data_IF_752380897002
#
_entry.id   IF_752380897002
#
_cell.length_a   1.000
_cell.length_b   1.000
_cell.length_c   1.000
_cell.angle_alpha   90.00
_cell.angle_beta   90.00
_cell.angle_gamma   90.00
#
_symmetry.space_group_name_H-M   'P 1'
#
loop_
_entity.id
_entity.type
_entity.pdbx_description
1 polymer ?
#
# COMPACT_ATOMS: atom_id res chain seq x y z
N UNK A 1 11.22 15.42 2.87
CA UNK A 1 10.96 16.41 1.64
C UNK A 1 9.93 17.80 2.09
N UNK A 2 9.56 18.95 1.26
CA UNK A 2 8.93 19.55 1.74
C UNK A 2 7.95 19.03 0.80
N UNK A 3 6.85 18.98 0.98
CA UNK A 3 5.40 18.99 0.15
C UNK A 3 5.59 19.86 -1.06
N UNK A 4 5.40 19.61 -2.16
CA UNK A 4 4.92 20.22 -3.28
C UNK A 4 3.82 21.05 -3.53
N UNK A 5 3.73 22.53 -2.89
CA UNK A 5 2.29 22.75 -2.85
C UNK A 5 2.05 24.13 -4.03
N UNK A 6 1.04 24.40 -4.44
CA UNK A 6 0.94 25.86 -6.07
C UNK A 6 -0.45 26.13 -5.23
N UNK A 7 -0.06 27.67 -4.79
CA UNK A 7 -1.40 28.34 -4.27
C UNK A 7 -2.60 29.06 -5.90
N UNK A 8 -1.53 28.97 -6.82
CA UNK A 8 -2.37 29.67 -8.37
C UNK A 8 -1.57 28.65 -9.53
N UNK A 9 -2.45 28.91 -10.88
CA UNK A 9 -1.81 28.44 -12.03
C UNK A 9 -0.65 28.56 -12.15
N UNK A 10 -0.24 29.76 -11.77
CA UNK A 10 1.33 30.61 -12.15
C UNK A 10 2.54 29.85 -11.73
N UNK A 11 2.05 29.45 -10.33
CA UNK A 11 3.03 28.62 -9.09
C UNK A 11 3.23 27.27 -9.71
N UNK A 12 1.78 26.75 -10.23
CA UNK A 12 1.88 25.58 -10.35
C UNK A 12 2.76 25.36 -12.03
N UNK A 13 2.14 25.96 -13.17
CA UNK A 13 3.23 26.34 -13.98
C UNK A 13 4.93 26.38 -14.17
N UNK A 14 5.27 27.47 -13.27
CA UNK A 14 6.68 27.78 -12.77
C UNK A 14 7.22 26.30 -12.18
N UNK A 15 6.71 25.72 -11.52
CA UNK A 15 6.60 23.80 -10.22
C UNK A 15 6.91 22.88 -11.78
N UNK A 16 6.75 22.90 -12.85
CA UNK A 16 6.95 22.52 -14.69
C UNK A 16 8.02 22.59 -14.73
N UNK A 17 8.10 24.13 -14.97
CA UNK A 17 9.54 24.26 -15.34
C UNK A 17 10.40 24.19 -14.98
N UNK A 18 10.70 24.28 -13.74
CA UNK A 18 11.23 23.94 -12.37
C UNK A 18 11.56 22.36 -12.66
N UNK A 19 10.87 21.82 -12.68
CA UNK A 19 11.30 19.56 -13.06
C UNK A 19 11.02 19.62 -14.51
N UNK A 20 11.36 20.57 -14.87
CA UNK A 20 11.42 20.06 -16.85
C UNK A 20 12.48 18.98 -16.97
N UNK A 21 13.43 19.33 -16.17
CA UNK A 21 14.69 18.35 -16.78
C UNK A 21 14.60 17.24 -16.52
N UNK A 22 13.86 16.56 -15.56
CA UNK A 22 13.67 15.60 -15.06
C UNK A 22 12.23 14.51 -15.76
N UNK A 23 11.46 15.56 -16.60
CA UNK A 23 10.44 15.29 -17.62
C UNK A 23 9.22 14.65 -16.52
N UNK A 24 8.71 15.31 -15.45
CA UNK A 24 7.53 14.74 -14.99
C UNK A 24 6.15 14.65 -15.94
N UNK A 25 6.11 12.53 -15.66
CA UNK A 25 5.30 12.06 -16.58
C UNK A 25 3.41 12.37 -15.83
N UNK A 26 3.55 11.73 -14.15
CA UNK A 26 2.20 11.92 -13.57
C UNK A 26 2.68 12.75 -12.22
N UNK A 27 1.71 13.56 -12.48
CA UNK A 27 1.06 14.81 -10.89
C UNK A 27 -0.20 13.84 -10.50
N UNK A 28 0.40 13.87 -9.23
CA UNK A 28 -0.86 13.30 -7.85
C UNK A 28 -1.19 14.36 -7.25
N UNK A 29 -2.14 14.42 -6.73
CA UNK A 29 -2.76 15.43 -6.48
C UNK A 29 -3.50 14.55 -4.93
N UNK A 30 -3.47 15.55 -3.67
CA UNK A 30 -4.00 15.16 -2.33
C UNK A 30 -5.50 14.66 -2.70
N UNK A 31 -5.77 13.81 -1.60
CA UNK A 31 -7.42 13.52 -1.46
C UNK A 31 -7.57 14.58 -0.52
N UNK A 32 -6.99 14.71 0.62
CA UNK A 32 -7.16 15.55 1.55
C UNK A 32 -7.00 16.94 1.18
N UNK A 33 -8.00 18.29 1.50
CA UNK A 33 -7.70 19.48 1.66
C UNK A 33 -6.70 19.86 3.13
N UNK A 34 -5.83 20.28 3.19
CA UNK A 34 -5.19 20.64 4.12
C UNK A 34 -5.16 21.98 4.65
N UNK A 35 -5.01 22.56 5.46
CA UNK A 35 -5.49 24.25 6.42
C UNK A 35 -4.14 25.01 6.36
N UNK A 36 -2.94 24.03 6.50
CA UNK A 36 -1.46 24.98 6.36
C UNK A 36 -0.52 23.40 5.59
N UNK A 37 0.16 23.17 4.60
CA UNK A 37 1.22 22.62 3.95
C UNK A 37 2.34 23.43 3.98
N UNK A 38 3.33 23.50 5.01
CA UNK A 38 5.32 23.74 4.77
C UNK A 38 5.80 23.01 5.11
N UNK A 39 5.75 22.16 5.54
CA UNK A 39 6.51 20.92 5.94
C UNK A 39 5.82 19.14 5.92
N UNK A 40 6.58 18.39 5.89
CA UNK A 40 6.03 16.95 5.83
C UNK A 40 5.17 16.60 7.28
N UNK A 41 5.15 17.06 7.80
CA UNK A 41 5.08 16.51 9.71
C UNK A 41 3.43 17.05 9.74
N UNK A 42 2.90 18.22 8.55
CA UNK A 42 1.73 18.58 8.74
C UNK A 42 1.04 18.02 7.78
N UNK A 43 1.20 17.01 7.16
CA UNK A 43 0.33 16.19 6.66
C UNK A 43 0.16 14.56 7.34
N UNK A 44 0.74 14.77 8.49
CA UNK A 44 0.93 13.48 9.33
C UNK A 44 -0.63 14.33 10.77
N UNK A 45 -0.60 15.63 10.65
CA UNK A 45 -1.85 16.06 11.44
C UNK A 45 -2.84 15.43 11.30
N UNK A 46 -4.03 14.97 11.95
CA UNK A 46 -5.34 14.76 11.21
C UNK A 46 -5.94 16.00 11.36
N UNK A 47 -5.77 16.92 12.23
CA UNK A 47 -6.43 18.37 12.49
C UNK A 47 -6.24 19.27 11.32
N UNK A 48 -5.28 19.02 11.13
CA UNK A 48 -4.73 20.01 10.23
C UNK A 48 -5.63 19.77 8.59
N UNK A 49 -6.16 18.74 8.79
CA UNK A 49 -6.99 18.59 7.19
C UNK A 49 -8.74 18.95 7.27
N UNK A 50 -8.94 20.27 6.36
CA UNK A 50 -10.13 20.82 6.44
C UNK A 50 -11.24 20.05 5.68
N UNK A 51 -11.01 19.67 4.86
CA UNK A 51 -12.31 18.68 3.92
C UNK A 51 -11.34 17.19 3.31
N UNK A 52 -12.03 16.29 2.79
CA UNK A 52 -11.66 15.02 2.40
C UNK A 52 -12.83 14.62 1.50
N UNK A 53 -12.25 13.86 0.35
CA UNK A 53 -13.88 13.51 -0.70
C UNK A 53 -13.77 12.34 -0.62
N UNK A 54 -14.97 11.74 -0.48
CA UNK A 54 -15.16 9.72 0.05
C UNK A 54 -14.80 9.86 -1.61
N UNK A 55 -13.56 8.27 -1.54
CA UNK A 55 -13.20 8.27 -3.32
C UNK A 55 -13.17 6.29 -2.99
N UNK A 56 -13.79 6.00 -4.35
CA UNK A 56 -14.06 4.27 -4.68
C UNK A 56 -12.79 4.34 -5.59
N UNK A 57 -11.77 3.51 -4.95
CA UNK A 57 -11.01 3.10 -5.54
C UNK A 57 -11.23 1.99 -6.46
N UNK A 58 -11.29 1.75 -7.76
CA UNK A 58 -11.97 0.64 -8.48
C UNK A 58 -10.41 0.56 -9.77
N UNK A 59 -9.77 -0.56 -9.21
CA UNK A 59 -8.29 -1.04 -10.08
C UNK A 59 -9.14 -2.08 -11.03
N UNK A 60 -8.63 -2.06 -12.49
CA UNK A 60 -8.47 -3.08 -13.63
C UNK A 60 -7.58 -3.25 -14.35
N UNK A 61 -7.83 -3.43 -15.70
CA UNK A 61 -7.08 -3.19 -16.90
C UNK A 61 -7.63 -2.86 -17.83
N UNK A 62 -6.68 -2.19 -18.70
CA UNK A 62 -7.37 -1.90 -20.35
C UNK A 62 -8.21 -3.35 -20.73
N UNK A 63 -8.06 -4.39 -20.53
CA UNK A 63 -9.31 -5.47 -21.44
C UNK A 63 -10.56 -6.19 -20.17
N UNK A 64 -10.31 -5.39 -18.84
CA UNK A 64 -11.37 -5.21 -18.23
C UNK A 64 -12.46 -4.00 -17.56
N UNK A 65 -11.85 -2.90 -18.57
CA UNK A 65 -12.51 -1.20 -18.41
C UNK A 65 -13.71 -1.49 -18.35
N UNK A 66 -15.05 -2.00 -19.70
CA UNK A 66 -16.13 -2.49 -19.08
C UNK A 66 -16.63 -2.97 -17.53
N UNK A 67 -16.08 -4.01 -17.23
CA UNK A 67 -16.22 -4.10 -15.73
C UNK A 67 -16.07 -3.23 -14.89
N UNK A 68 -14.61 -2.58 -14.83
CA UNK A 68 -14.61 -1.06 -13.90
C UNK A 68 -15.15 -0.30 -13.79
N UNK A 69 -15.88 0.14 -15.72
CA UNK A 69 -17.53 1.03 -15.29
C UNK A 69 -18.37 0.29 -14.72
N UNK A 70 -18.74 -0.94 -14.67
CA UNK A 70 -19.80 -1.83 -14.20
C UNK A 70 -19.66 -1.48 -12.93
N UNK A 71 -18.31 -1.56 -12.12
CA UNK A 71 -18.09 -1.66 -10.65
C UNK A 71 -18.63 -0.13 -10.23
N UNK A 72 -18.47 0.94 -10.93
CA UNK A 72 -18.53 1.83 -10.66
C UNK A 72 -19.80 2.53 -11.00
N UNK A 73 -20.49 1.92 -11.54
CA UNK A 73 -21.96 2.18 -11.98
C UNK A 73 -22.96 1.71 -10.30
N UNK A 74 -22.22 0.54 -9.91
CA UNK A 74 -22.99 -0.20 -8.90
C UNK A 74 -23.05 0.99 -7.79
N UNK A 75 -21.85 1.57 -7.24
CA UNK A 75 -21.22 2.62 -6.69
C UNK A 75 -22.00 3.94 -6.76
N UNK A 76 -22.39 4.15 -8.06
CA UNK A 76 -23.21 5.35 -8.55
C UNK A 76 -24.52 5.22 -8.16
N UNK A 77 -25.51 4.04 -8.21
CA UNK A 77 -26.40 3.88 -8.04
C UNK A 77 -26.63 3.76 -6.94
N UNK A 78 -25.83 2.91 -5.52
CA UNK A 78 -26.05 3.10 -4.20
C UNK A 78 -26.18 4.65 -3.85
N UNK A 79 -25.44 5.42 -4.75
CA UNK A 79 -25.38 7.21 -4.04
C UNK A 79 -26.62 8.17 -4.57
N UNK A 80 -26.88 7.51 -5.40
CA UNK A 80 -28.04 8.05 -5.64
C UNK A 80 -29.21 7.95 -5.61
N UNK A 81 -29.28 6.19 -4.84
CA UNK A 81 -30.42 5.64 -3.89
C UNK A 81 -30.82 6.68 -2.20
N UNK A 82 -29.24 7.07 -2.17
CA UNK A 82 -29.14 7.62 -0.83
C UNK A 82 -29.38 9.28 -1.22
N UNK A 83 -29.25 9.93 -2.13
CA UNK A 83 -29.70 11.21 -2.68
C UNK A 83 -28.40 11.88 -2.71
N UNK A 84 -27.47 11.23 -3.59
CA UNK A 84 -26.18 12.31 -3.70
C UNK A 84 -26.01 11.89 -4.88
N UNK A 85 -26.26 12.89 -5.83
CA UNK A 85 -25.85 12.76 -7.19
C UNK A 85 -25.33 13.90 -7.87
N UNK A 86 -25.58 15.23 -7.27
CA UNK A 86 -25.01 16.39 -8.12
C UNK A 86 -23.76 16.40 -7.91
N UNK A 87 -23.30 16.10 -6.63
CA UNK A 87 -21.72 16.21 -6.34
C UNK A 87 -21.15 15.06 -6.77
N UNK A 88 -21.41 13.90 -7.14
CA UNK A 88 -20.75 12.39 -7.90
C UNK A 88 -19.99 12.92 -8.96
N UNK A 89 -18.76 12.29 -9.54
CA UNK A 89 -18.30 12.49 -10.27
C UNK A 89 -17.11 11.58 -10.85
N UNK A 90 -17.13 11.56 -11.65
CA UNK A 90 -16.20 10.24 -11.89
C UNK A 90 -14.84 10.50 -12.67
N UNK A 91 -13.65 9.81 -12.47
CA UNK A 91 -12.25 9.96 -12.82
C UNK A 91 -11.50 8.43 -13.33
N UNK A 92 -11.32 8.43 -14.91
CA UNK A 92 -10.85 7.11 -15.13
C UNK A 92 -9.29 8.29 -14.89
N UNK A 93 -8.50 7.24 -14.61
CA UNK A 93 -6.86 7.50 -14.16
C UNK A 93 -6.51 6.85 -15.16
N UNK A 94 -6.68 6.13 -15.75
CA UNK A 94 -5.88 5.17 -17.44
C UNK A 94 -6.03 4.04 -17.47
N UNK A 95 -5.96 3.19 -16.16
CA UNK A 95 -6.63 1.45 -16.46
C UNK A 95 -7.67 1.29 -15.11
N UNK A 96 -7.74 2.25 -14.56
CA UNK A 96 -9.25 2.30 -13.45
C UNK A 96 -10.14 3.73 -12.85
N UNK A 97 -10.73 3.07 -12.76
CA UNK A 97 -12.24 4.15 -12.23
C UNK A 97 -12.14 4.86 -11.32
N UNK A 98 -11.69 6.49 -10.63
CA UNK A 98 -12.48 6.53 -9.38
C UNK A 98 -13.78 6.91 -9.21
N UNK A 99 -14.23 6.42 -7.87
CA UNK A 99 -15.86 7.62 -8.05
C UNK A 99 -15.74 8.64 -6.75
N UNK A 100 -16.28 9.65 -6.79
CA UNK A 100 -15.67 10.82 -5.89
C UNK A 100 -17.42 10.82 -5.93
N UNK A 101 -16.99 11.84 -4.50
CA UNK A 101 -18.56 12.64 -4.10
C UNK A 101 -17.47 14.02 -3.83
N UNK A 102 -17.78 15.11 -4.21
CA UNK A 102 -16.95 16.59 -4.07
C UNK A 102 -16.54 16.65 -2.38
N UNK A 103 -15.72 17.28 -2.22
CA UNK A 103 -14.96 17.16 -0.68
C UNK A 103 -16.12 18.56 -0.04
N UNK A 104 -17.08 19.56 -0.53
CA UNK A 104 -17.75 20.54 0.19
C UNK A 104 -19.05 20.06 -0.38
N UNK A 105 -19.44 18.66 -0.63
CA UNK A 105 -21.07 18.15 -0.42
C UNK A 105 -20.92 17.95 0.83
N UNK A 106 -20.44 18.07 2.19
CA UNK A 106 -20.68 18.34 3.13
C UNK A 106 -21.00 19.88 3.76
N UNK A 107 -21.82 19.79 4.71
CA UNK A 107 -22.42 21.08 5.35
C UNK A 107 -21.39 21.22 6.98
N UNK A 108 -20.90 22.46 7.06
CA UNK A 108 -20.01 23.11 7.76
C UNK A 108 -21.03 22.32 9.15
N UNK A 109 -22.18 22.43 9.61
CA UNK A 109 -22.65 21.44 11.12
C UNK A 109 -22.30 20.19 10.96
N UNK A 110 -21.75 19.52 9.74
CA UNK A 110 -21.41 17.48 10.06
C UNK A 110 -19.84 18.07 10.59
N UNK A 111 -19.05 19.09 9.78
CA UNK A 111 -18.26 18.55 9.64
C UNK A 111 -17.42 19.49 10.74
N UNK A 112 -18.54 20.13 11.81
CA UNK A 112 -17.47 20.58 12.99
C UNK A 112 -17.89 19.43 13.99
N UNK A 113 -19.04 18.45 13.44
CA UNK A 113 -18.75 17.44 14.80
C UNK A 113 -18.17 16.28 14.44
N UNK A 114 -17.74 16.17 13.10
CA UNK A 114 -17.36 14.87 12.59
C UNK A 114 -15.71 14.93 12.46
N UNK A 115 -14.95 14.48 12.05
CA UNK A 115 -13.70 14.67 11.58
C UNK A 115 -13.72 14.39 10.04
N UNK A 116 -13.20 15.00 9.01
CA UNK A 116 -13.20 14.93 7.56
C UNK A 116 -13.40 13.73 6.83
N UNK A 117 -11.72 13.06 7.70
CA UNK A 117 -11.59 11.69 7.44
C UNK A 117 -12.57 10.84 7.77
N UNK A 118 -13.18 10.49 8.64
CA UNK A 118 -13.83 9.30 9.42
C UNK A 118 -15.25 9.52 8.45
N UNK A 119 -15.73 10.68 7.98
CA UNK A 119 -17.21 10.70 7.17
C UNK A 119 -16.75 10.74 6.14
N UNK A 120 -15.48 10.33 5.10
CA UNK A 120 -15.27 10.12 3.67
C UNK A 120 -14.48 9.01 3.93
N UNK A 121 -14.04 8.28 4.82
CA UNK A 121 -13.88 6.98 5.15
C UNK A 121 -14.90 5.90 5.33
N UNK A 122 -15.95 6.60 6.07
CA UNK A 122 -17.29 5.54 6.50
C UNK A 122 -18.07 5.30 5.64
N UNK A 123 -18.15 6.36 4.81
CA UNK A 123 -19.36 6.82 3.25
C UNK A 123 -18.25 5.50 2.64
N UNK A 124 -17.31 5.51 2.31
CA UNK A 124 -16.36 4.62 1.44
C UNK A 124 -16.70 3.36 1.93
N UNK A 125 -16.75 2.96 3.41
CA UNK A 125 -16.38 1.65 3.92
C UNK A 125 -18.33 1.15 3.97
N UNK A 126 -19.35 1.67 4.45
CA UNK A 126 -20.43 1.41 4.33
C UNK A 126 -21.31 1.07 2.94
N UNK A 127 -20.82 1.99 1.94
CA UNK A 127 -21.09 1.42 0.69
C UNK A 127 -20.52 -0.17 0.07
N UNK A 128 -19.59 0.12 0.38
CA UNK A 128 -18.54 -1.30 -0.02
C UNK A 128 -19.40 -2.52 0.42
N UNK A 129 -19.80 -2.40 2.06
CA UNK A 129 -20.18 -3.37 2.75
C UNK A 129 -21.52 -3.45 2.19
N UNK A 130 -22.16 -2.96 1.54
CA UNK A 130 -23.63 -2.63 1.13
C UNK A 130 -23.80 -3.42 -0.10
N UNK A 131 -22.90 -2.97 -1.06
CA UNK A 131 -22.61 -3.54 -1.80
C UNK A 131 -21.63 -4.45 -2.97
N UNK A 132 -21.56 -5.30 -1.63
CA UNK A 132 -20.41 -6.26 -1.57
C UNK A 132 -21.43 -7.58 -2.60
N UNK A 133 -22.30 -8.04 -2.51
CA UNK A 133 -22.99 -8.76 -3.58
C UNK A 133 -22.74 -8.63 -4.69
N UNK A 134 -23.22 -7.57 -4.98
CA UNK A 134 -23.03 -6.91 -6.51
C UNK A 134 -21.82 -6.61 -6.86
N UNK A 135 -20.67 -6.35 -6.48
CA UNK A 135 -19.33 -6.23 -6.85
C UNK A 135 -18.05 -7.30 -6.45
N UNK A 136 -18.93 -8.18 -5.88
CA UNK A 136 -18.10 -9.55 -5.79
C UNK A 136 -18.52 -10.61 -7.39
N UNK A 137 -19.47 -10.51 -7.87
CA UNK A 137 -19.97 -10.62 -8.88
C UNK A 137 -19.15 -10.46 -10.42
N UNK A 138 -19.07 -8.68 -10.12
CA UNK A 138 -17.83 -7.94 -11.05
C UNK A 138 -16.48 -8.93 -11.03
N UNK A 139 -15.82 -8.99 -9.87
CA UNK A 139 -15.08 -9.44 -9.75
C UNK A 139 -14.40 -10.61 -9.81
N UNK A 140 -15.13 -11.93 -9.73
CA UNK A 140 -15.69 -13.08 -10.40
C UNK A 140 -15.64 -12.75 -12.02
N UNK A 141 -16.32 -12.00 -12.35
CA UNK A 141 -16.29 -11.77 -14.07
C UNK A 141 -15.03 -11.68 -14.25
N UNK A 142 -14.17 -10.72 -13.73
CA UNK A 142 -13.12 -10.25 -14.09
C UNK A 142 -11.84 -11.40 -13.35
N UNK A 143 -12.41 -12.52 -13.74
CA UNK A 143 -11.30 -13.26 -12.90
C UNK A 143 -10.32 -12.59 -11.95
N UNK A 144 -11.16 -11.97 -11.00
CA UNK A 144 -9.92 -10.90 -10.04
C UNK A 144 -9.35 -10.03 -10.51
N UNK A 145 -9.16 -9.26 -11.81
CA UNK A 145 -8.41 -8.11 -11.86
C UNK A 145 -9.21 -7.21 -11.45
N UNK A 146 -10.56 -7.02 -11.48
CA UNK A 146 -10.98 -5.55 -10.87
C UNK A 146 -11.30 -5.99 -9.47
N UNK A 147 -10.74 -4.76 -9.14
CA UNK A 147 -10.72 -4.45 -7.40
C UNK A 147 -11.57 -3.26 -6.86
N UNK A 148 -12.19 -3.53 -6.19
CA UNK A 148 -13.07 -1.98 -5.36
C UNK A 148 -12.51 -2.00 -3.71
N UNK A 149 -11.41 -0.96 -3.77
CA UNK A 149 -11.07 -0.59 -2.51
C UNK A 149 -11.16 0.93 -1.89
N UNK A 150 -11.33 0.54 -0.83
CA UNK A 150 -11.04 2.00 0.70
C UNK A 150 -9.62 2.30 0.89
N UNK A 151 -9.43 3.08 0.15
CA UNK A 151 -8.06 3.98 0.12
C UNK A 151 -7.52 4.90 1.21
N UNK A 152 -8.74 5.55 1.70
CA UNK A 152 -8.40 6.68 2.19
C UNK A 152 -7.92 6.27 3.85
N UNK A 153 -6.76 7.45 3.59
CA UNK A 153 -5.79 7.63 4.47
C UNK A 153 -5.54 9.26 4.63
N UNK A 154 -4.73 9.71 5.83
CA UNK A 154 -4.04 10.86 5.90
C UNK A 154 -3.33 11.05 5.29
N UNK A 155 -3.08 10.66 3.85
CA UNK A 155 -1.73 11.34 2.78
C UNK A 155 -2.29 10.49 1.75
N UNK A 156 -3.17 10.26 1.38
CA UNK A 156 -3.52 9.59 0.32
C UNK A 156 -3.18 10.78 -0.80
N UNK A 157 -2.75 10.10 -2.17
CA UNK A 157 -3.28 11.05 -3.32
C UNK A 157 -3.19 10.51 -4.67
N UNK A 158 -3.51 11.06 -5.39
CA UNK A 158 -4.58 9.72 -6.60
C UNK A 158 -4.00 10.75 -7.71
N UNK A 159 -3.96 10.37 -9.34
CA UNK A 159 -3.53 11.11 -10.04
C UNK A 159 -4.42 12.19 -10.70
N UNK A 160 -3.82 13.43 -10.57
CA UNK A 160 -4.76 14.14 -10.59
C UNK A 160 -5.47 14.45 -12.36
N UNK A 161 -6.23 15.11 -12.13
CA UNK A 161 -7.25 15.39 -13.65
C UNK A 161 -5.87 16.02 -14.47
N UNK A 162 -6.45 15.55 -16.05
CA UNK A 162 -5.15 15.75 -17.27
C UNK A 162 -3.99 15.54 -17.19
N UNK A 163 -3.29 14.88 -15.85
CA UNK A 163 -2.01 13.89 -16.00
C UNK A 163 -1.83 12.84 -16.80
N UNK A 164 -0.78 12.20 -16.75
CA UNK A 164 -0.76 11.16 -17.79
C UNK A 164 -0.56 9.97 -16.82
N UNK A 165 -1.00 8.99 -16.60
CA UNK A 165 -0.97 7.62 -16.52
C UNK A 165 0.21 7.20 -15.85
N UNK A 166 1.28 6.40 -15.06
CA UNK A 166 1.92 6.35 -14.92
C UNK A 166 2.72 5.53 -15.54
N UNK A 167 2.24 4.51 -16.42
CA UNK A 167 2.63 3.45 -17.37
C UNK A 167 2.26 3.57 -18.67
N UNK A 168 0.94 4.16 -19.02
CA UNK A 168 0.30 4.23 -20.63
C UNK A 168 0.36 5.45 -20.59
N UNK A 169 0.42 5.82 -21.89
CA UNK A 169 -0.13 6.79 -22.70
C UNK A 169 -1.70 7.16 -22.42
N UNK A 170 -2.66 7.59 -21.84
CA UNK A 170 -3.40 7.83 -21.46
C UNK A 170 -3.64 9.28 -20.36
N UNK A 171 -4.64 9.80 -20.30
CA UNK A 171 -4.60 11.12 -19.89
C UNK A 171 -6.13 10.50 -18.67
N UNK A 172 -5.72 11.30 -17.28
CA UNK A 172 -7.02 10.96 -16.16
C UNK A 172 -7.97 12.21 -16.83
N UNK A 173 -8.99 11.65 -17.23
CA UNK A 173 -10.23 12.74 -17.47
C UNK A 173 -11.53 12.35 -16.41
N UNK A 174 -12.15 13.60 -16.26
CA UNK A 174 -13.39 13.67 -15.20
C UNK A 174 -14.15 13.80 -16.16
N UNK A 175 -15.75 12.89 -15.72
CA UNK A 175 -16.87 13.29 -16.43
C UNK A 175 -18.10 12.93 -15.28
N UNK A 176 -18.95 13.40 -15.55
CA UNK A 176 -20.41 13.12 -14.84
C UNK A 176 -21.00 11.89 -14.60
N UNK A 177 -21.43 11.02 -14.02
CA UNK A 177 -22.55 9.66 -14.20
C UNK A 177 -23.54 9.71 -15.30
N UNK A 178 -23.81 10.32 -15.47
CA UNK A 178 -24.70 10.37 -16.46
C UNK A 178 -24.14 10.36 -17.94
N UNK A 179 -22.91 10.33 -18.17
CA UNK A 179 -21.69 10.40 -19.35
C UNK A 179 -21.00 8.57 -19.36
N UNK A 180 -21.67 8.00 -18.25
CA UNK A 180 -20.91 6.73 -18.22
C UNK A 180 -21.22 5.72 -19.29
N UNK A 181 -22.37 6.05 -20.17
CA UNK A 181 -22.99 5.35 -20.68
C UNK A 181 -22.45 5.18 -22.24
N UNK A 182 -22.04 6.81 -22.49
CA UNK A 182 -21.24 7.17 -23.91
C UNK A 182 -19.44 7.22 -23.94
N UNK A 183 -19.09 6.68 -22.21
CA UNK A 183 -17.33 6.72 -21.82
C UNK A 183 -16.85 5.79 -22.94
N UNK A 184 -15.78 5.99 -23.91
CA UNK A 184 -14.83 5.23 -24.21
C UNK A 184 -13.39 5.22 -23.82
N UNK A 185 -12.58 4.48 -24.31
CA UNK A 185 -10.99 4.75 -23.41
C UNK A 185 -10.35 5.87 -24.69
N UNK A 186 -10.93 6.15 -25.89
CA UNK A 186 -10.64 7.05 -26.76
C UNK A 186 -10.98 8.79 -25.74
N UNK A 187 -11.51 8.81 -24.67
CA UNK A 187 -11.67 9.99 -24.13
C UNK A 187 -10.28 9.86 -23.28
N UNK A 188 -9.14 9.20 -23.03
CA UNK A 188 -8.57 9.68 -22.48
C UNK A 188 -7.20 9.59 -23.32
N UNK A 189 -7.37 9.85 -24.85
CA UNK A 189 -6.34 10.37 -25.77
C UNK A 189 -5.52 10.81 -24.88
N UNK A 190 -4.19 11.56 -24.77
CA UNK A 190 -3.21 12.69 -23.91
C UNK A 190 -3.30 13.50 -24.91
N UNK A 191 -3.57 13.64 -26.24
CA UNK A 191 -3.49 14.24 -27.56
C UNK A 191 -4.68 15.46 -27.64
N UNK A 192 -5.70 14.60 -27.31
CA UNK A 192 -7.17 15.27 -26.89
C UNK A 192 -8.24 14.34 -26.15
N UNK A 193 -8.16 14.82 -25.15
CA UNK A 193 -8.07 14.16 -23.71
C UNK A 193 -10.25 14.84 -23.59
N UNK A 194 -10.86 14.30 -23.81
CA UNK A 194 -12.50 14.34 -23.66
C UNK A 194 -12.74 15.07 -21.94
N UNK A 195 -12.39 15.83 -21.40
CA UNK A 195 -12.35 16.26 -20.13
C UNK A 195 -13.47 17.27 -19.71
N UNK A 196 -14.56 16.40 -18.40
CA UNK A 196 -15.55 17.55 -18.16
C UNK A 196 -15.23 18.35 -16.88
N UNK A 197 -14.91 19.30 -16.70
CA UNK A 197 -15.18 20.49 -15.71
C UNK A 197 -15.99 20.39 -14.78
N UNK A 198 -17.23 20.07 -14.92
CA UNK A 198 -18.04 20.21 -14.09
C UNK A 198 -17.99 19.30 -12.95
N UNK A 199 -17.02 18.65 -12.61
CA UNK A 199 -16.31 17.82 -11.59
C UNK A 199 -15.96 18.73 -10.39
N UNK A 200 -15.99 20.10 -10.77
CA UNK A 200 -16.12 21.17 -9.87
C UNK A 200 -17.34 21.30 -8.65
N UNK A 201 -18.02 21.17 -9.79
CA UNK A 201 -19.86 21.38 -9.01
C UNK A 201 -20.23 20.58 -8.01
N UNK A 202 -20.92 20.98 -6.78
CA UNK A 202 -21.15 20.43 -5.48
C UNK A 202 -22.36 21.17 -4.94
N UNK A 203 -23.51 20.34 -4.35
CA UNK A 203 -24.66 21.20 -3.55
C UNK A 203 -23.86 20.89 -1.94
N UNK A 204 -24.08 21.79 -1.24
CA UNK A 204 -23.45 21.76 0.36
C UNK A 204 -24.85 21.08 1.21
N UNK A 205 -23.96 20.04 1.89
CA UNK A 205 -25.19 19.55 2.33
C UNK A 205 -25.92 18.62 1.94
N UNK A 206 -25.56 18.32 0.71
CA UNK A 206 -26.18 16.78 -0.07
C UNK A 206 -25.74 15.06 0.52
N UNK A 207 -24.56 15.26 0.97
CA UNK A 207 -24.11 14.06 1.07
C UNK A 207 -24.09 13.62 2.67
N UNK A 208 -24.87 15.23 3.35
CA UNK A 208 -25.06 14.87 5.18
C UNK A 208 -25.86 13.47 5.73
N UNK A 209 -27.00 13.04 5.17
CA UNK A 209 -27.66 12.14 5.05
C UNK A 209 -27.28 10.75 5.72
N UNK A 210 -26.15 10.41 4.32
CA UNK A 210 -25.35 9.59 4.35
C UNK A 210 -24.20 9.62 4.83
N UNK A 211 -23.41 10.52 5.43
CA UNK A 211 -22.65 10.67 6.28
C UNK A 211 -22.92 10.29 7.70
N UNK A 212 -24.26 10.95 8.32
CA UNK A 212 -24.27 10.67 9.55
C UNK A 212 -24.83 8.93 9.47
N UNK A 213 -25.33 8.54 8.49
CA UNK A 213 -25.96 7.00 8.68
C UNK A 213 -24.50 6.08 8.49
N UNK A 214 -23.33 6.24 7.78
CA UNK A 214 -22.77 5.82 7.58
C UNK A 214 -21.49 5.46 9.22
N UNK A 215 -21.57 7.08 9.72
CA UNK A 215 -21.05 6.91 10.89
C UNK A 215 -21.24 5.83 11.94
N UNK A 216 -22.56 5.76 12.09
CA UNK A 216 -23.44 4.72 12.69
C UNK A 216 -22.55 3.79 12.72
N UNK A 217 -23.10 3.79 11.49
CA UNK A 217 -22.78 1.72 11.24
C UNK A 217 -21.00 1.83 10.97
N UNK A 218 -20.38 2.23 10.56
CA UNK A 218 -18.50 1.67 10.71
C UNK A 218 -17.71 2.60 11.57
N UNK A 219 -18.54 3.50 12.06
CA UNK A 219 -17.68 4.70 13.24
C UNK A 219 -15.97 5.32 13.13
N UNK A 220 -16.14 6.05 11.91
CA UNK A 220 -15.33 6.49 11.52
C UNK A 220 -13.52 5.91 10.87
N UNK A 221 -12.79 6.01 10.58
CA UNK A 221 -11.03 5.81 10.30
C UNK A 221 -10.75 5.04 11.39
N UNK A 222 -10.36 4.26 11.07
CA UNK A 222 -9.70 3.02 12.30
C UNK A 222 -8.15 3.45 12.10
N UNK A 223 -7.44 4.19 11.67
CA UNK A 223 -6.27 4.95 11.66
C UNK A 223 -5.81 5.54 13.12
N UNK A 224 -7.26 5.97 13.67
CA UNK A 224 -6.54 6.62 15.17
C UNK A 224 -6.89 5.85 16.12
N UNK A 225 -7.37 4.62 16.08
CA UNK A 225 -7.21 3.36 16.80
C UNK A 225 -6.22 2.49 16.58
N UNK A 226 -5.26 1.69 18.45
CA UNK A 226 -4.41 1.48 17.91
C UNK A 226 -4.26 0.06 17.07
N UNK A 227 -5.78 -0.57 16.85
CA UNK A 227 -6.10 -1.37 16.64
C UNK A 227 -6.71 -1.02 15.14
N UNK A 228 -6.02 -1.41 13.95
CA UNK A 228 -6.81 -1.13 12.37
C UNK A 228 -8.20 -2.21 12.38
N UNK A 229 -9.23 -1.77 12.25
CA UNK A 229 -9.72 -2.87 11.48
C UNK A 229 -9.46 -3.07 10.37
N UNK A 230 -9.00 -3.43 9.40
CA UNK A 230 -8.70 -3.38 8.24
C UNK A 230 -9.84 -2.63 6.70
N UNK A 231 -9.89 -1.67 6.15
CA UNK A 231 -10.89 -1.62 5.00
C UNK A 231 -11.02 -2.73 4.16
N UNK A 232 -12.35 -2.62 4.24
CA UNK A 232 -13.23 -3.49 3.17
C UNK A 232 -12.69 -3.54 1.89
N UNK A 233 -12.12 -4.55 1.23
CA UNK A 233 -11.25 -4.60 0.06
C UNK A 233 -12.35 -5.49 -0.60
N UNK A 234 -13.23 -5.54 -1.57
CA UNK A 234 -13.77 -6.34 -2.77
C UNK A 234 -12.91 -7.04 -3.64
N UNK A 235 -12.39 -8.05 -3.28
CA UNK A 235 -11.48 -8.67 -4.57
C UNK A 235 -11.84 -9.92 -4.89
N UNK A 236 -12.06 -11.19 -5.83
CA UNK A 236 -11.94 -12.54 -5.22
C UNK A 236 -11.19 -12.91 -4.18
N UNK A 237 -11.89 -13.63 -3.45
CA UNK A 237 -10.73 -14.70 -2.69
C UNK A 237 -10.53 -15.48 -3.86
N UNK A 238 -9.13 -15.26 -3.88
CA UNK A 238 -8.13 -16.48 -4.70
C UNK A 238 -8.67 -17.57 -3.55
N UNK A 239 -8.31 -18.42 -4.57
CA UNK A 239 -8.21 -19.56 -3.27
C UNK A 239 -7.13 -19.56 -2.55
N UNK A 240 -6.82 -19.76 -1.03
CA UNK A 240 -5.88 -19.61 -0.44
C UNK A 240 -4.47 -19.70 -1.44
N UNK A 241 -4.01 -19.26 -1.99
CA UNK A 241 -2.81 -19.21 -2.54
C UNK A 241 -1.79 -19.21 -1.37
N UNK A 242 -1.04 -19.98 -0.82
CA UNK A 242 0.17 -19.87 0.26
C UNK A 242 0.13 -18.53 0.37
N UNK A 243 0.23 -17.61 1.11
CA UNK A 243 0.61 -16.63 1.12
C UNK A 243 2.29 -16.44 0.88
N UNK A 244 2.75 -15.81 0.05
CA UNK A 244 3.97 -15.66 -0.45
C UNK A 244 4.72 -14.91 0.14
N UNK A 245 5.21 -14.65 1.18
CA UNK A 245 6.52 -14.02 1.94
C UNK A 245 7.23 -13.44 0.38
N UNK A 246 7.08 -12.39 -0.03
CA UNK A 246 8.38 -11.53 -1.03
C UNK A 246 10.19 -12.36 -0.92
N UNK A 247 10.51 -12.49 -1.87
CA UNK A 247 12.19 -12.97 -1.87
C UNK A 247 12.93 -11.86 -1.27
N UNK A 248 12.64 -10.65 -0.98
CA UNK A 248 13.19 -9.74 -0.35
C UNK A 248 13.34 -9.85 0.99
N UNK A 249 12.11 -9.94 1.49
CA UNK A 249 11.70 -10.13 2.47
C UNK A 249 12.45 -11.50 3.43
N UNK A 250 12.44 -12.66 2.56
CA UNK A 250 13.01 -13.55 3.38
C UNK A 250 14.27 -13.42 2.96
N UNK A 251 14.77 -12.90 2.31
CA UNK A 251 16.93 -12.25 2.12
C UNK A 251 17.03 -11.62 3.62
N UNK A 252 16.06 -10.17 3.62
CA UNK A 252 16.14 -9.44 4.90
C UNK A 252 16.15 -10.22 5.95
N UNK A 253 15.30 -11.66 6.13
CA UNK A 253 14.58 -12.10 7.43
C UNK A 253 16.00 -13.08 8.07
N UNK A 254 15.85 -13.82 6.50
CA UNK A 254 17.71 -15.21 6.90
C UNK A 254 18.66 -14.44 6.97
N UNK A 255 19.16 -13.43 6.94
CA UNK A 255 19.84 -12.61 7.16
C UNK A 255 19.79 -12.05 8.50
N UNK A 256 19.37 -11.32 8.61
CA UNK A 256 19.03 -11.18 9.96
C UNK A 256 18.91 -12.45 11.25
N UNK A 257 18.41 -13.21 10.83
CA UNK A 257 18.66 -14.32 11.55
C UNK A 257 20.12 -15.02 11.80
N UNK A 258 21.03 -14.90 10.37
CA UNK A 258 22.13 -15.24 10.36
C UNK A 258 22.92 -14.56 11.49
N UNK A 259 22.86 -13.14 11.25
CA UNK A 259 23.41 -11.80 12.18
C UNK A 259 23.25 -12.29 13.51
N UNK A 260 22.14 -12.67 13.89
CA UNK A 260 21.65 -13.12 15.18
C UNK A 260 22.22 -14.29 15.94
N UNK A 261 21.86 -15.28 15.47
CA UNK A 261 22.88 -16.40 15.72
C UNK A 261 24.25 -16.46 16.21
N UNK A 262 24.44 -15.71 15.35
CA UNK A 262 25.76 -15.16 14.98
C UNK A 262 26.49 -14.47 16.66
N UNK A 263 25.85 -13.65 17.01
CA UNK A 263 26.09 -12.48 17.54
C UNK A 263 25.60 -12.07 18.84
N UNK A 264 24.17 -12.27 18.76
CA UNK A 264 22.71 -12.41 20.03
C UNK A 264 22.67 -11.05 19.69
N UNK A 265 23.16 -9.87 18.99
CA UNK A 265 22.51 -8.42 18.86
C UNK A 265 21.34 -8.30 17.83
N UNK A 266 20.35 -8.26 18.17
CA UNK A 266 19.08 -8.18 17.72
C UNK A 266 19.08 -6.84 16.70
N UNK A 267 19.48 -5.63 16.92
CA UNK A 267 19.32 -4.26 16.53
C UNK A 267 20.04 -4.22 15.62
N UNK A 268 21.76 -5.03 15.29
CA UNK A 268 22.25 -5.02 14.48
C UNK A 268 22.18 -5.88 13.26
N UNK A 269 21.51 -7.13 13.73
CA UNK A 269 20.76 -8.06 13.19
C UNK A 269 19.72 -7.79 12.28
N UNK A 270 18.57 -6.36 12.54
CA UNK A 270 18.12 -5.99 12.24
C UNK A 270 18.44 -5.13 10.88
N UNK A 271 19.69 -4.15 11.37
CA UNK A 271 20.12 -3.41 10.35
C UNK A 271 21.15 -4.05 8.93
N UNK A 272 21.62 -5.39 9.84
CA UNK A 272 22.43 -6.31 8.54
C UNK A 272 21.21 -6.75 7.53
N UNK A 273 20.54 -7.59 8.07
CA UNK A 273 19.17 -8.14 7.10
C UNK A 273 18.88 -7.21 5.99
N UNK A 274 18.78 -6.03 6.58
CA UNK A 274 18.24 -4.84 5.67
C UNK A 274 19.29 -4.81 4.69
N UNK A 275 20.21 -4.60 5.39
CA UNK A 275 21.62 -4.33 4.23
C UNK A 275 21.67 -5.27 3.27
N UNK A 276 21.46 -6.44 3.83
CA UNK A 276 22.11 -7.61 2.76
C UNK A 276 20.89 -7.65 2.15
N UNK A 277 19.47 -7.54 2.41
CA UNK A 277 18.30 -7.30 0.71
C UNK A 277 18.57 -7.08 0.05
N UNK A 278 19.10 -4.96 0.72
CA UNK A 278 19.19 -4.09 -0.38
C UNK A 278 20.34 -4.67 -1.45
N UNK A 279 21.68 -5.08 -0.57
CA UNK A 279 22.67 -5.53 -1.66
C UNK A 279 21.73 -6.02 -2.89
N UNK A 280 21.49 -7.70 -2.38
CA UNK A 280 21.51 -8.58 -2.96
C UNK A 280 20.52 -8.54 -4.62
N UNK A 281 19.46 -7.56 -4.10
CA UNK A 281 18.60 -6.57 -5.16
C UNK A 281 19.26 -5.80 -6.07
N UNK A 282 19.71 -5.22 -5.62
CA UNK A 282 20.95 -4.17 -6.49
C UNK A 282 21.79 -5.06 -7.39
N UNK A 283 22.44 -6.28 -6.64
CA UNK A 283 23.55 -7.05 -7.43
C UNK A 283 22.89 -7.52 -8.71
N UNK A 284 21.86 -8.19 -8.58
CA UNK A 284 20.47 -9.37 -9.38
C UNK A 284 20.24 -8.08 -10.84
N UNK A 285 20.30 -6.51 -10.44
CA UNK A 285 20.22 -5.19 -11.66
C UNK A 285 21.41 -5.41 -12.46
N UNK A 286 21.96 -5.21 -11.55
CA UNK A 286 23.74 -4.35 -12.11
C UNK A 286 24.58 -5.76 -12.37
N UNK A 287 24.26 -6.96 -12.59
CA UNK A 287 25.33 -7.95 -13.22
C UNK A 287 25.97 -8.48 -12.37
N UNK A 288 26.41 -8.27 -11.04
CA UNK A 288 27.24 -9.10 -10.13
C UNK A 288 28.22 -8.52 -9.28
N UNK A 289 28.06 -9.07 -8.53
CA UNK A 289 28.65 -8.84 -7.04
C UNK A 289 30.29 -7.62 -7.00
N UNK A 290 30.97 -7.33 -7.69
CA UNK A 290 31.87 -7.22 -8.04
C UNK A 290 32.07 -5.53 -8.36
N UNK A 291 30.68 -4.63 -8.81
CA UNK A 291 30.54 -3.76 -9.20
C UNK A 291 30.48 -2.41 -8.24
N UNK A 292 29.69 -3.40 -6.74
CA UNK A 292 29.18 -2.80 -5.94
C UNK A 292 30.41 -1.54 -5.09
N UNK A 293 31.32 -1.70 -4.96
CA UNK A 293 32.28 -1.03 -4.39
C UNK A 293 32.65 0.15 -4.64
N UNK A 294 32.25 1.40 -4.22
CA UNK A 294 32.90 2.54 -4.54
C UNK A 294 32.80 3.05 -6.01
N UNK A 295 31.23 3.43 -6.17
CA UNK A 295 31.49 5.11 -7.15
C UNK A 295 30.27 5.58 -6.90
N UNK A 296 30.39 7.28 -6.31
CA UNK A 296 29.06 7.93 -6.13
C UNK A 296 28.46 7.75 -5.23
N UNK A 297 28.29 8.66 -3.84
CA UNK A 297 27.15 9.06 -2.98
C UNK A 297 27.90 10.23 -2.48
N UNK A 298 27.21 11.21 -2.02
CA UNK A 298 27.27 12.29 -1.42
C UNK A 298 28.66 12.39 -0.21
N UNK A 299 29.62 12.61 0.22
CA UNK A 299 29.87 12.54 1.48
C UNK A 299 29.51 12.60 2.53
N UNK A 300 28.72 11.35 3.63
CA UNK A 300 28.31 11.76 4.47
C UNK A 300 28.85 10.90 5.09
N UNK A 301 29.36 10.74 6.52
CA UNK A 301 29.23 10.08 7.54
C UNK A 301 31.19 9.24 7.25
N UNK A 302 31.82 8.78 8.22
CA UNK A 302 32.67 8.62 7.90
C UNK A 302 32.29 6.67 8.00
N UNK A 303 32.42 6.02 7.29
CA UNK A 303 31.98 4.38 7.30
C UNK A 303 32.79 3.57 7.16
N UNK A 304 33.11 2.68 7.86
CA UNK A 304 34.62 1.70 8.30
C UNK A 304 33.91 0.16 7.45
N UNK A 305 34.92 0.07 6.41
CA UNK A 305 34.76 -2.02 5.84
C UNK A 305 34.99 -2.66 7.15
N UNK A 306 34.19 -3.24 7.44
CA UNK A 306 34.33 -4.47 8.71
C UNK A 306 33.49 -5.91 8.07
N UNK A 307 34.73 -6.78 8.09
CA UNK A 307 34.54 -8.68 8.04
C UNK A 307 33.05 -8.84 8.99
N UNK A 308 31.81 -9.08 8.50
CA UNK A 308 30.80 -9.95 9.12
C UNK A 308 30.06 -10.75 8.84
N UNK A 309 30.06 -11.63 9.18
CA UNK A 309 29.64 -12.97 8.66
C UNK A 309 29.79 -13.55 7.57
N UNK A 310 31.59 -13.25 7.43
CA UNK A 310 32.86 -14.10 6.40
C UNK A 310 31.93 -12.46 4.71
N UNK A 311 31.29 -11.76 5.31
CA UNK A 311 31.21 -10.69 4.27
C UNK A 311 31.69 -9.03 4.68
N UNK A 312 32.36 -8.77 3.62
CA UNK A 312 32.94 -6.90 3.94
C UNK A 312 31.84 -5.94 3.68
N UNK A 313 31.50 -5.52 4.61
CA UNK A 313 30.04 -4.68 4.90
C UNK A 313 30.93 -3.37 5.37
N UNK A 314 30.07 -2.14 4.97
CA UNK A 314 30.32 -0.80 5.18
C UNK A 314 29.37 -0.63 6.66
N UNK A 315 30.34 -0.17 8.00
CA UNK A 315 29.42 -0.01 9.05
C UNK A 315 29.87 1.84 9.31
N UNK A 316 28.58 2.16 9.62
CA UNK A 316 28.41 3.81 10.88
C UNK A 316 29.50 3.34 11.67
N UNK A 317 29.55 4.91 12.37
CA UNK A 317 30.20 5.09 13.77
C UNK A 317 29.28 4.49 14.61
N UNK A 318 28.05 4.40 14.87
CA UNK A 318 26.78 4.12 15.19
C UNK A 318 26.93 2.50 15.36
N UNK A 319 27.54 2.01 14.24
CA UNK A 319 28.08 0.31 14.20
C UNK A 319 27.02 -0.05 13.57
N UNK A 320 25.89 0.43 12.86
CA UNK A 320 24.92 -0.10 11.70
C UNK A 320 25.56 0.01 10.28
N UNK A 321 25.27 -0.88 9.45
CA UNK A 321 25.33 -1.39 8.66
C UNK A 321 24.78 -0.37 7.29
N UNK A 322 25.59 0.73 6.50
CA UNK A 322 25.09 1.23 5.17
C UNK A 322 25.90 0.88 3.91
N UNK A 323 24.50 1.23 3.15
CA UNK A 323 24.69 0.96 1.71
C UNK A 323 24.49 2.42 0.88
N UNK A 324 25.66 2.77 -0.04
CA UNK A 324 25.28 3.85 -1.15
C UNK A 324 25.33 4.97 0.21
N UNK A 325 26.08 4.72 0.77
CA UNK A 325 25.82 6.23 1.73
C UNK A 325 25.16 6.33 2.99
N UNK A 326 24.16 5.34 2.57
CA UNK A 326 22.74 5.43 3.73
C UNK A 326 22.69 3.92 4.63
N UNK A 327 22.66 4.83 6.07
CA UNK A 327 22.65 3.63 7.42
C UNK A 327 21.28 2.86 7.33
N UNK A 328 20.98 1.56 7.27
CA UNK A 328 19.76 0.70 7.84
C UNK A 328 19.60 0.69 9.26
N UNK A 329 19.03 1.51 9.98
CA UNK A 329 18.31 1.35 10.90
C UNK A 329 17.25 0.07 11.06
N UNK A 330 17.44 -0.53 12.84
CA UNK A 330 16.54 -1.47 12.73
C UNK A 330 14.99 -0.71 12.35
N UNK A 331 14.74 0.58 12.66
CA UNK A 331 13.28 0.82 12.09
C UNK A 331 13.01 1.08 10.62
N UNK A 332 14.23 1.01 9.58
CA UNK A 332 13.54 0.89 8.71
C UNK A 332 13.72 -0.61 7.89
N UNK A 333 14.39 -1.64 9.07
CA UNK A 333 13.94 -3.33 9.34
C UNK A 333 12.36 -3.24 8.86
N UNK A 334 12.15 -3.05 10.35
CA UNK A 334 10.92 -2.99 10.91
C UNK A 334 9.65 -2.62 9.64
N UNK A 335 10.09 -1.40 8.78
CA UNK A 335 8.90 -1.07 7.67
C UNK A 335 9.41 -1.34 6.99
N UNK A 336 9.99 -2.06 6.08
CA UNK A 336 10.49 -2.81 4.72
C UNK A 336 11.03 -4.33 4.87
N UNK A 337 10.95 -4.90 6.14
CA UNK A 337 10.71 -6.19 6.10
C UNK A 337 9.85 -6.73 7.26
N UNK A 338 9.82 -6.49 8.29
CA UNK A 338 9.15 -6.86 9.26
C UNK A 338 7.23 -6.80 9.29
N UNK A 339 7.08 -5.41 8.68
CA UNK A 339 5.80 -5.07 8.42
C UNK A 339 5.02 -5.59 6.82
N UNK A 340 6.18 -6.00 6.01
CA UNK A 340 5.82 -6.63 4.94
C UNK A 340 5.59 -8.24 5.25
N UNK A 341 6.15 -8.96 5.66
CA UNK A 341 6.26 -10.13 6.95
C UNK A 341 4.99 -10.12 7.41
N UNK A 342 4.30 -9.64 8.11
CA UNK A 342 3.23 -9.59 8.68
C UNK A 342 1.80 -9.46 8.26
N UNK A 343 2.05 -9.05 6.62
CA UNK A 343 0.75 -9.05 5.92
C UNK A 343 0.70 -10.72 5.59
N UNK A 344 1.42 -11.38 5.36
CA UNK A 344 1.31 -13.25 5.14
C UNK A 344 1.37 -13.91 6.21
N UNK A 345 2.19 -13.67 7.51
CA UNK A 345 2.03 -14.88 8.53
C UNK A 345 2.12 -12.96 9.70
N UNK A 346 2.07 -14.03 11.34
CA UNK A 346 2.37 -12.66 12.47
C UNK A 346 4.10 -12.89 12.00
N UNK A 347 4.62 -11.37 12.21
CA UNK A 347 6.00 -11.81 12.36
C UNK A 347 6.87 -12.21 12.92
N UNK A 348 6.69 -11.73 14.17
CA UNK A 348 7.17 -12.90 15.86
C UNK A 348 7.26 -14.83 15.35
N UNK A 349 6.11 -15.12 14.56
CA UNK A 349 6.56 -16.34 14.25
C UNK A 349 7.50 -16.82 13.37
N UNK A 350 7.43 -15.83 12.05
CA UNK A 350 8.35 -16.12 10.86
C UNK A 350 9.97 -15.71 11.85
N UNK A 351 10.05 -14.96 12.06
CA UNK A 351 11.14 -14.40 13.25
C UNK A 351 11.77 -15.67 13.77
N UNK A 352 11.10 -16.26 14.87
CA UNK A 352 11.07 -17.65 15.07
C UNK A 352 11.55 -18.75 14.44
N UNK A 353 10.85 -18.87 13.47
CA UNK A 353 10.84 -19.85 12.33
C UNK A 353 12.26 -20.09 11.25
N UNK A 354 12.14 -18.67 11.48
CA UNK A 354 14.00 -18.54 10.77
C UNK A 354 15.01 -18.54 11.83
N UNK A 355 15.20 -18.07 12.74
CA UNK A 355 16.23 -18.25 14.00
C UNK A 355 16.17 -19.87 13.96
N UNK A 356 15.18 -20.46 14.32
CA UNK A 356 15.05 -21.97 14.10
C UNK A 356 15.71 -22.75 13.11
N UNK A 357 15.56 -22.47 12.10
CA UNK A 357 16.30 -22.86 10.72
C UNK A 357 17.63 -22.43 10.59
N UNK A 358 17.80 -21.31 10.71
CA UNK A 358 19.27 -21.24 10.41
C UNK A 358 20.26 -21.70 11.40
N UNK A 359 19.55 -21.83 12.58
CA UNK A 359 20.53 -22.51 13.52
C UNK A 359 20.91 -23.93 13.31
N UNK A 360 20.20 -24.31 12.50
CA UNK A 360 20.49 -26.25 11.85
C UNK A 360 21.74 -26.12 11.01
N UNK A 361 21.94 -25.03 10.28
CA UNK A 361 23.50 -25.36 9.52
C UNK A 361 24.80 -25.06 10.51
N UNK A 362 26.03 -25.62 10.32
CA UNK A 362 26.96 -25.40 10.94
C UNK A 362 27.61 -24.10 10.62
N UNK A 363 28.66 -23.29 11.51
CA UNK A 363 28.74 -22.41 11.47
C UNK A 363 29.71 -21.66 10.58
N UNK A 364 30.23 -22.61 9.77
CA UNK A 364 31.36 -22.53 8.50
C UNK A 364 30.05 -22.26 7.71
N UNK A 365 28.84 -22.94 7.35
CA UNK A 365 28.08 -22.10 6.01
C UNK A 365 27.59 -20.73 6.68
N UNK A 366 27.10 -20.52 8.20
CA UNK A 366 27.01 -19.23 8.68
C UNK A 366 27.93 -18.31 8.25
N UNK A 367 29.12 -18.09 7.98
CA UNK A 367 30.40 -17.30 7.81
C UNK A 367 30.80 -17.38 6.60
N UNK A 368 30.36 -17.99 5.84
CA UNK A 368 30.61 -17.96 4.17
C UNK A 368 29.10 -17.61 3.44
N UNK A 369 29.62 -16.48 2.32
CA UNK A 369 28.29 -15.56 2.18
C UNK A 369 28.24 -16.69 0.76
N UNK A 370 28.40 -17.35 0.13
CA UNK A 370 28.01 -18.05 -0.95
C UNK A 370 27.44 -19.10 -0.77
N UNK A 371 28.12 -19.78 0.66
CA UNK A 371 27.09 -21.03 1.01
C UNK A 371 25.83 -20.79 1.82
N UNK A 372 26.14 -19.67 2.49
CA UNK A 372 24.54 -19.48 2.91
C UNK A 372 23.91 -18.72 1.87
N UNK A 373 24.07 -18.53 0.96
CA UNK A 373 22.98 -17.96 -0.35
C UNK A 373 22.53 -19.33 -0.57
N UNK A 374 23.53 -19.91 -1.37
CA UNK A 374 22.93 -21.54 -1.98
C UNK A 374 22.53 -22.28 -1.17
N UNK A 375 22.79 -22.57 0.46
CA UNK A 375 22.09 -23.51 1.26
C UNK A 375 21.34 -23.31 2.08
N UNK A 376 21.20 -21.90 2.31
CA UNK A 376 20.14 -21.77 3.26
C UNK A 376 19.16 -20.79 2.71
N UNK A 377 19.18 -19.89 1.77
CA UNK A 377 18.12 -19.18 1.74
C UNK A 377 17.91 -19.71 0.06
N UNK A 378 18.52 -20.06 -0.89
CA UNK A 378 17.82 -20.34 -2.09
C UNK A 378 17.19 -21.55 -2.12
N UNK A 379 17.17 -22.74 -1.22
CA UNK A 379 15.79 -23.58 -1.15
C UNK A 379 14.67 -23.27 -0.57
N UNK A 380 14.88 -21.85 0.16
CA UNK A 380 13.28 -21.39 0.62
C UNK A 380 13.39 -20.06 0.51
N UNK A 381 13.58 -19.46 -0.49
CA UNK A 381 13.12 -17.98 -1.08
C UNK A 381 12.19 -18.26 -1.47
N UNK A 382 11.45 -18.87 -2.44
CA UNK A 382 9.95 -19.05 -2.88
C UNK A 382 8.99 -19.60 -2.09
N UNK A 383 9.19 -20.70 -0.96
CA UNK A 383 8.29 -21.61 0.06
C UNK A 383 9.08 -21.20 1.31
N UNK A 384 9.39 -20.14 1.64
CA UNK A 384 9.00 -19.78 3.36
C UNK A 384 8.54 -20.55 4.21
N UNK A 385 7.24 -20.21 3.81
CA UNK A 385 6.01 -20.30 4.78
C UNK A 385 5.47 -21.90 5.04
N UNK A 386 6.08 -22.31 3.65
CA UNK A 386 5.62 -24.22 3.75
C UNK A 386 6.75 -25.12 4.26
N UNK A 387 7.93 -24.25 3.70
CA UNK A 387 8.91 -25.33 3.96
C UNK A 387 9.83 -24.94 5.57
N UNK A 388 9.39 -23.74 6.16
CA UNK A 388 10.45 -23.15 7.22
C UNK A 388 9.42 -23.07 8.16
N UNK A 389 8.10 -22.15 8.37
CA UNK A 389 6.91 -21.69 9.40
C UNK A 389 6.17 -23.23 9.42
N UNK A 390 5.11 -23.74 8.43
CA UNK A 390 4.63 -24.95 9.00
C UNK A 390 5.70 -26.45 9.27
N UNK A 391 6.40 -26.76 9.18
CA UNK A 391 7.32 -27.65 9.13
C UNK A 391 7.92 -27.28 10.66
N UNK A 392 7.65 -26.39 11.28
CA UNK A 392 7.79 -25.73 12.41
C UNK A 392 6.82 -25.91 13.51
N UNK A 393 5.49 -25.68 13.44
CA UNK A 393 4.11 -25.83 13.92
C UNK A 393 3.29 -26.54 13.60
N UNK A 394 3.87 -28.10 15.00
CA UNK A 394 2.36 -29.03 14.98
C UNK A 394 1.50 -28.61 15.06
N UNK A 395 0.70 -27.87 14.19
CA UNK A 395 -1.29 -27.25 14.37
C UNK A 395 -1.66 -28.98 15.14
N UNK A 396 -1.96 -28.55 16.49
CA UNK A 396 -3.30 -29.31 16.98
C UNK A 396 -4.31 -29.67 16.57
N UNK A 397 -4.55 -31.19 15.99
CA UNK A 397 -5.77 -31.35 15.24
C UNK A 397 -6.95 -30.92 15.72
N UNK A 398 -7.53 -29.96 14.94
CA UNK A 398 -9.13 -29.61 15.19
C UNK A 398 -9.46 -30.89 15.64
N UNK A 399 -10.62 -30.74 16.79
CA UNK A 399 -11.19 -31.38 17.66
C UNK A 399 -12.52 -31.09 16.48
N UNK A 400 -12.94 -31.97 15.84
CA UNK A 400 -14.47 -31.69 14.98
C UNK A 400 -15.17 -31.99 15.98
N UNK A 401 -16.37 -30.91 16.01
CA UNK A 401 -17.50 -31.15 17.11
C UNK A 401 -18.01 -32.94 17.22
N UNK A 402 -18.02 -33.47 15.92
CA UNK A 402 -18.58 -35.04 16.42
C UNK A 402 -17.74 -35.73 17.60
N UNK A 403 -16.62 -34.90 18.06
CA UNK A 403 -15.73 -35.54 18.94
C UNK A 403 -16.38 -34.92 20.70
N UNK A 404 -17.29 -33.98 20.57
CA UNK A 404 -17.70 -33.69 21.74
C UNK A 404 -18.88 -34.46 21.86
N UNK A 405 -20.18 -34.92 21.02
CA UNK A 405 -21.16 -35.60 21.42
C UNK A 405 -20.86 -36.86 21.25
N UNK A 406 -19.68 -37.50 21.62
CA UNK A 406 -19.68 -39.19 21.60
C UNK A 406 -19.08 -38.88 23.09
N UNK A 407 -19.02 -38.01 24.20
CA UNK A 407 -18.62 -38.28 25.86
C UNK A 407 -19.78 -37.97 26.57
N UNK A 408 -21.00 -37.92 25.91
CA UNK A 408 -22.23 -37.92 27.03
C UNK A 408 -23.38 -38.61 26.77
N UNK A 409 -22.94 -40.44 26.36
CA UNK A 409 -23.68 -41.49 26.63
C UNK A 409 -22.74 -42.60 27.07
N UNK A 410 -22.38 -42.06 28.29
CA UNK A 410 -22.35 -43.40 29.38
C UNK A 410 -21.86 -42.24 30.89
N UNK A 411 -23.59 -42.26 31.35
CA UNK A 411 -23.84 -42.22 32.78
C UNK A 411 -25.30 -41.94 33.22
#
# INVERSE_FOLDING_TARGET
>A
GRPLTAASVVELAKMFEHYRGVHPRTVYGSVNVYRVVEKEEDLEKGENIAFTSPIWDIDGSLETWELVLEAGRIIVDFLSQHGVEKSVFLKWSGEGLHVHIHERAFSRELLDKYHPLDVAYSIVEYSLRSCKPELLRIVEKSKGVVKVENEIDLKRVFTAPLSLHRKRDLACVCFKPDAMSSFSLEWADPWNPRHDGSWREFVEGEADKLALTAIQVVGGYGGWREVREKATKIAAEAPPTPRKIGRFQVMGLLQAARYYVLTGDLEKAKSFGLNRAIFYAWAKHHGGARAASLRGAPRAKKVELKEVCGEEVPVAEDGFFAMGGVVQTPRDYDRQIAFNISSAVPYEEAWKAAVEYVKKFPRGVLTDQQRFFKEVYEPVRDSFIEKVLKRGIRIPRQMTLDSLFSQSSSN
#
